data_IF_585462201834
#
_entry.id   IF_585462201834
#
_cell.length_a   1.000
_cell.length_b   1.000
_cell.length_c   1.000
_cell.angle_alpha   90.00
_cell.angle_beta   90.00
_cell.angle_gamma   90.00
#
_symmetry.space_group_name_H-M   'P 1'
#
loop_
_entity.id
_entity.type
_entity.pdbx_description
1 polymer ?
#
# COMPACT_ATOMS: atom_id res chain seq x y z
N UNK A 1 1.58 1.28 -14.22
CA UNK A 1 1.80 2.65 -14.35
C UNK A 1 3.32 3.17 -14.43
N UNK A 2 3.78 2.51 -13.93
CA UNK A 2 5.76 2.31 -14.21
C UNK A 2 5.78 2.41 -15.55
N UNK A 3 5.04 0.94 -16.59
CA UNK A 3 5.50 0.80 -17.96
C UNK A 3 5.41 2.28 -18.69
N UNK A 4 4.27 2.74 -18.18
CA UNK A 4 4.28 4.44 -18.99
C UNK A 4 4.83 5.13 -18.89
N UNK A 5 5.36 5.50 -17.45
CA UNK A 5 6.17 6.49 -16.89
C UNK A 5 7.63 5.97 -17.32
N UNK A 6 8.13 5.28 -17.90
CA UNK A 6 9.70 4.44 -17.93
C UNK A 6 9.35 4.66 -19.99
N UNK A 7 8.25 4.60 -20.38
CA UNK A 7 8.10 5.25 -21.84
C UNK A 7 7.95 6.89 -22.57
N UNK A 8 7.20 7.17 -21.03
CA UNK A 8 7.34 9.10 -20.51
C UNK A 8 8.55 9.62 -20.63
N UNK A 9 9.10 8.46 -20.06
CA UNK A 9 10.80 8.89 -19.49
C UNK A 9 11.82 9.03 -20.52
N UNK A 10 11.29 7.99 -21.67
CA UNK A 10 12.64 7.72 -22.75
C UNK A 10 12.21 9.02 -23.63
N UNK A 11 11.03 9.14 -23.77
CA UNK A 11 10.35 9.97 -24.79
C UNK A 11 10.68 11.32 -24.87
N UNK A 12 11.27 11.73 -23.42
CA UNK A 12 11.33 13.08 -22.61
C UNK A 12 12.27 13.15 -23.46
N UNK A 13 13.44 12.09 -22.82
CA UNK A 13 14.96 11.83 -22.82
C UNK A 13 15.30 12.12 -24.41
N UNK A 14 14.42 11.65 -25.20
CA UNK A 14 14.60 11.53 -26.85
C UNK A 14 14.25 12.81 -27.58
N UNK A 15 13.22 13.66 -27.08
CA UNK A 15 12.96 15.19 -27.02
C UNK A 15 14.16 16.01 -26.81
N UNK A 16 14.81 15.68 -25.47
CA UNK A 16 15.64 16.60 -24.94
C UNK A 16 17.13 16.52 -26.09
N UNK A 17 17.43 15.26 -26.15
CA UNK A 17 18.54 14.92 -26.91
C UNK A 17 18.80 14.05 -25.86
N UNK A 18 19.57 12.95 -26.12
CA UNK A 18 20.05 11.17 -25.32
C UNK A 18 21.87 11.71 -25.11
N UNK A 19 22.10 12.03 -23.87
CA UNK A 19 23.31 11.80 -23.37
C UNK A 19 23.61 13.70 -23.18
N UNK A 20 22.87 14.76 -22.93
CA UNK A 20 22.91 15.97 -23.23
C UNK A 20 23.30 16.48 -22.20
N UNK A 21 23.11 15.50 -20.95
CA UNK A 21 23.07 16.07 -19.44
C UNK A 21 22.89 14.51 -18.47
N UNK A 22 22.87 15.00 -17.19
CA UNK A 22 23.13 13.66 -16.40
C UNK A 22 21.91 12.73 -16.09
N UNK A 23 20.52 13.39 -16.59
CA UNK A 23 19.25 12.65 -15.88
C UNK A 23 18.40 12.22 -17.34
N UNK A 24 18.90 12.45 -18.64
CA UNK A 24 18.35 11.93 -20.02
C UNK A 24 18.82 10.63 -19.64
N UNK A 25 18.07 9.69 -21.01
CA UNK A 25 18.77 8.62 -20.85
C UNK A 25 20.07 8.51 -21.67
N UNK A 26 21.20 8.03 -21.69
CA UNK A 26 22.23 7.92 -21.55
C UNK A 26 22.53 7.72 -23.78
N UNK A 27 23.81 8.66 -24.05
CA UNK A 27 23.89 8.29 -25.18
C UNK A 27 23.87 7.02 -26.13
N UNK A 28 22.89 7.07 -26.87
CA UNK A 28 22.38 5.75 -27.66
C UNK A 28 23.51 5.16 -28.26
N UNK A 29 24.17 6.20 -29.37
CA UNK A 29 25.12 5.92 -29.96
C UNK A 29 26.75 5.22 -29.10
N UNK A 30 26.54 5.07 -27.90
CA UNK A 30 27.73 4.05 -26.92
C UNK A 30 26.88 2.56 -27.43
N UNK A 31 27.49 1.52 -27.88
CA UNK A 31 26.95 0.01 -28.21
C UNK A 31 26.15 -0.46 -26.84
N UNK A 32 26.60 -0.11 -25.32
CA UNK A 32 25.99 -0.64 -24.34
C UNK A 32 24.71 -0.01 -24.33
N UNK A 33 24.43 1.28 -24.57
CA UNK A 33 23.43 1.92 -24.50
C UNK A 33 22.39 2.06 -25.58
N UNK A 34 22.98 1.54 -26.69
CA UNK A 34 22.09 1.69 -28.11
C UNK A 34 20.98 0.49 -28.61
N UNK A 35 21.18 -0.70 -27.39
CA UNK A 35 20.30 -2.17 -27.22
C UNK A 35 18.76 -1.56 -27.00
N UNK A 36 17.64 -2.24 -27.73
CA UNK A 36 16.52 -2.07 -27.14
C UNK A 36 15.94 -2.52 -25.46
N UNK A 37 16.40 -3.69 -25.49
CA UNK A 37 16.56 -4.36 -24.15
C UNK A 37 16.95 -3.35 -23.35
N UNK A 38 18.28 -2.84 -23.52
CA UNK A 38 18.86 -1.83 -21.99
C UNK A 38 18.39 -0.70 -22.21
N UNK A 39 17.68 0.04 -22.93
CA UNK A 39 17.12 0.85 -23.27
C UNK A 39 15.52 1.12 -22.09
N UNK A 40 14.64 -0.11 -22.47
CA UNK A 40 13.56 -0.38 -21.86
C UNK A 40 13.92 -0.45 -20.34
N UNK A 41 15.17 -1.33 -20.31
CA UNK A 41 15.05 -2.11 -18.77
C UNK A 41 15.83 -0.59 -17.64
N UNK A 42 16.46 -0.07 -18.21
CA UNK A 42 17.04 1.04 -17.41
C UNK A 42 16.19 2.23 -17.46
N UNK A 43 15.39 2.58 -18.60
CA UNK A 43 13.88 3.58 -18.27
C UNK A 43 13.15 3.10 -17.21
N UNK A 44 12.94 2.01 -16.73
CA UNK A 44 11.76 1.08 -16.44
C UNK A 44 12.49 1.10 -14.61
N UNK A 45 13.62 0.79 -15.21
CA UNK A 45 14.37 0.95 -13.26
C UNK A 45 14.40 2.32 -12.83
N UNK A 46 14.95 3.32 -13.86
CA UNK A 46 14.35 4.33 -13.16
C UNK A 46 13.21 4.85 -13.24
N UNK A 47 12.03 4.60 -13.82
CA UNK A 47 10.62 5.11 -13.08
C UNK A 47 10.03 4.36 -12.23
N UNK A 48 10.60 2.59 -11.83
CA UNK A 48 10.59 2.29 -10.57
C UNK A 48 10.62 2.59 -9.60
N UNK A 49 12.37 3.61 -9.47
CA UNK A 49 12.90 4.38 -8.39
C UNK A 49 12.25 5.44 -8.26
N UNK A 50 11.59 6.34 -9.00
CA UNK A 50 11.23 7.59 -8.99
C UNK A 50 9.88 7.46 -8.46
N UNK A 51 8.78 6.24 -8.97
CA UNK A 51 7.48 6.14 -8.52
C UNK A 51 7.27 5.33 -6.98
N UNK A 52 8.23 4.61 -6.78
CA UNK A 52 8.24 4.52 -5.06
C UNK A 52 9.26 4.78 -4.45
N UNK A 53 9.56 6.40 -4.25
CA UNK A 53 10.08 7.20 -4.04
C UNK A 53 11.03 7.06 -3.34
N UNK A 54 12.48 5.86 -4.04
CA UNK A 54 13.72 5.62 -3.59
C UNK A 54 14.62 6.90 -4.07
N UNK A 55 14.38 7.10 -5.13
CA UNK A 55 15.25 8.77 -5.80
C UNK A 55 16.45 8.45 -5.69
N UNK A 56 16.74 7.49 -5.68
CA UNK A 56 18.57 7.26 -6.33
C UNK A 56 18.36 7.47 -8.01
N UNK A 57 17.60 8.20 -8.50
CA UNK A 57 18.10 8.95 -9.69
C UNK A 57 18.68 10.08 -10.05
N UNK A 58 19.72 9.72 -11.34
CA UNK A 58 20.39 11.49 -11.31
C UNK A 58 19.84 12.29 -11.02
N UNK A 59 20.24 13.78 -10.34
CA UNK A 59 19.00 15.18 -10.70
C UNK A 59 18.82 15.56 -11.65
N UNK A 60 17.50 16.21 -11.97
CA UNK A 60 17.05 16.96 -13.16
C UNK A 60 18.18 18.41 -13.44
N UNK A 61 17.98 18.76 -14.67
CA UNK A 61 19.10 19.94 -14.82
C UNK A 61 18.10 20.74 -15.44
N UNK A 62 17.31 20.75 -16.33
CA UNK A 62 16.18 21.88 -17.24
C UNK A 62 15.33 21.86 -16.19
N UNK A 63 14.55 23.17 -16.25
CA UNK A 63 12.84 23.39 -16.26
C UNK A 63 11.94 22.43 -16.47
N UNK A 64 12.40 21.77 -17.65
CA UNK A 64 11.22 20.73 -18.02
C UNK A 64 11.52 19.50 -17.73
N UNK A 65 12.86 19.43 -16.79
CA UNK A 65 12.52 18.16 -16.39
C UNK A 65 12.64 18.00 -15.15
N UNK A 66 12.64 19.32 -14.39
CA UNK A 66 12.27 19.41 -12.78
C UNK A 66 10.85 19.24 -12.53
N UNK A 67 9.61 20.04 -13.54
CA UNK A 67 8.48 19.88 -13.61
C UNK A 67 7.97 18.40 -13.96
N UNK A 68 8.30 17.65 -15.03
CA UNK A 68 8.32 16.54 -14.87
C UNK A 68 9.03 15.46 -13.82
N UNK A 69 9.76 15.53 -13.33
CA UNK A 69 10.00 15.00 -12.12
C UNK A 69 8.71 15.43 -10.67
N UNK A 70 8.85 17.04 -10.60
CA UNK A 70 7.41 17.04 -9.41
C UNK A 70 6.26 16.60 -9.59
N UNK A 71 6.15 16.32 -11.02
CA UNK A 71 4.59 15.74 -11.26
C UNK A 71 4.48 14.19 -11.30
N UNK A 72 5.43 13.75 -11.41
CA UNK A 72 5.87 12.16 -10.84
C UNK A 72 6.12 11.69 -9.66
N UNK A 73 6.61 12.32 -9.07
CA UNK A 73 6.60 12.32 -7.86
C UNK A 73 5.25 12.73 -6.77
N UNK A 74 4.42 13.59 -7.31
CA UNK A 74 3.08 13.46 -6.80
C UNK A 74 2.60 12.27 -7.07
N UNK A 75 2.06 11.96 -8.46
CA UNK A 75 1.69 10.92 -8.82
C UNK A 75 2.14 9.70 -8.11
N UNK A 76 3.61 9.77 -8.02
CA UNK A 76 4.00 8.32 -7.15
C UNK A 76 3.31 8.39 -5.68
N UNK A 77 3.60 9.45 -4.89
CA UNK A 77 3.19 9.43 -3.85
C UNK A 77 1.80 9.22 -3.34
N UNK A 78 0.84 9.39 -4.54
CA UNK A 78 -0.65 9.07 -4.47
C UNK A 78 -1.33 7.78 -5.06
N UNK A 79 -0.55 7.59 -5.75
CA UNK A 79 -0.46 5.75 -5.60
C UNK A 79 0.06 4.83 -4.73
N UNK A 80 1.23 5.61 -4.22
CA UNK A 80 1.79 4.55 -2.56
C UNK A 80 0.47 4.73 -1.65
N UNK A 81 -0.16 5.56 -1.16
CA UNK A 81 -0.73 6.07 -0.48
C UNK A 81 -2.12 5.17 -0.77
N UNK A 82 -2.82 4.87 -1.93
CA UNK A 82 -3.89 4.22 -2.35
C UNK A 82 -3.15 2.59 -1.74
N UNK A 83 -2.30 2.38 -2.32
CA UNK A 83 -1.79 0.71 -2.02
C UNK A 83 -1.97 0.52 -0.40
N UNK A 84 -0.94 1.33 0.11
CA UNK A 84 -1.20 1.30 1.47
C UNK A 84 -2.90 1.28 2.18
N UNK A 85 -3.53 2.34 1.44
CA UNK A 85 -5.05 2.76 2.00
C UNK A 85 -5.43 0.97 2.10
N UNK A 86 -5.76 0.37 0.66
CA UNK A 86 -6.56 -0.24 0.38
C UNK A 86 -5.47 -1.83 1.50
N UNK A 87 -4.26 -1.76 1.41
CA UNK A 87 -3.81 -3.02 2.37
C UNK A 87 -4.35 -2.83 3.51
N UNK A 88 -4.22 -1.63 4.15
CA UNK A 88 -4.79 -1.30 5.52
C UNK A 88 -6.34 -1.51 5.93
N UNK A 89 -7.16 -1.19 4.58
CA UNK A 89 -8.47 -1.92 4.52
C UNK A 89 -9.05 -3.39 4.23
N UNK A 90 -7.93 -3.74 4.09
CA UNK A 90 -8.27 -5.53 3.89
C UNK A 90 -7.74 -5.99 5.06
N UNK A 91 -6.53 -5.65 5.69
CA UNK A 91 -6.07 -5.72 7.14
C UNK A 91 -7.83 -5.48 8.39
N UNK A 92 -8.25 -4.63 8.40
CA UNK A 92 -9.10 -4.04 8.58
C UNK A 92 -10.03 -5.00 8.69
N UNK A 93 -10.63 -5.39 7.23
CA UNK A 93 -11.71 -6.40 7.25
C UNK A 93 -11.48 -7.07 7.26
N UNK A 94 -10.63 -8.44 7.01
CA UNK A 94 -9.97 -9.05 7.90
C UNK A 94 -10.19 -9.72 9.39
N UNK A 95 -9.95 -8.97 9.99
CA UNK A 95 -10.35 -8.80 11.57
C UNK A 95 -11.09 -8.04 12.03
N UNK A 96 -12.08 -7.53 11.39
CA UNK A 96 -13.61 -7.14 11.51
C UNK A 96 -14.50 -8.16 12.52
N UNK A 97 -14.47 -9.34 12.46
CA UNK A 97 -15.31 -9.56 13.05
C UNK A 97 -14.73 -10.16 14.79
N UNK A 98 -13.34 -10.30 14.80
CA UNK A 98 -12.46 -10.70 15.62
C UNK A 98 -12.40 -9.09 16.19
N UNK A 99 -12.46 -8.11 15.84
CA UNK A 99 -12.87 -6.47 16.41
C UNK A 99 -14.18 -6.55 17.22
N UNK A 100 -14.82 -6.66 16.83
CA UNK A 100 -16.68 -6.88 16.64
C UNK A 100 -16.28 -7.76 17.79
N UNK A 101 -16.15 -9.25 18.08
CA UNK A 101 -16.33 -10.02 18.96
C UNK A 101 -15.48 -9.50 20.65
N UNK A 102 -14.44 -9.02 20.26
CA UNK A 102 -13.46 -8.57 20.99
C UNK A 102 -14.10 -6.86 22.28
N UNK A 103 -14.67 -6.21 21.01
CA UNK A 103 -15.41 -5.12 21.74
C UNK A 103 -17.03 -5.44 22.62
N UNK A 104 -17.74 -6.67 22.30
CA UNK A 104 -18.45 -7.08 22.88
C UNK A 104 -18.00 -7.73 24.41
N UNK A 105 -16.91 -8.69 23.97
CA UNK A 105 -16.18 -9.02 25.62
C UNK A 105 -15.52 -8.09 27.00
N UNK A 106 -15.35 -6.70 25.83
CA UNK A 106 -14.95 -5.48 26.53
C UNK A 106 -16.14 -5.08 27.09
N UNK A 107 -16.93 -5.04 26.60
CA UNK A 107 -18.31 -4.50 27.52
C UNK A 107 -19.11 -5.14 28.38
N UNK A 108 -18.51 -6.43 28.26
CA UNK A 108 -19.02 -7.29 29.41
C UNK A 108 -18.06 -7.48 30.70
N UNK A 109 -16.90 -7.10 30.58
CA UNK A 109 -15.76 -6.91 31.44
C UNK A 109 -16.30 -5.56 31.96
N UNK A 110 -16.37 -4.52 31.17
CA UNK A 110 -16.89 -3.28 31.67
C UNK A 110 -18.14 -3.25 33.00
N UNK A 111 -19.18 -3.93 32.35
CA UNK A 111 -20.33 -4.32 33.45
C UNK A 111 -20.35 -5.07 34.67
N UNK A 112 -19.12 -5.99 34.71
CA UNK A 112 -18.79 -7.07 35.59
C UNK A 112 -17.71 -6.16 36.68
N UNK A 113 -17.01 -5.29 35.87
CA UNK A 113 -16.52 -4.66 36.82
C UNK A 113 -17.21 -3.18 37.82
N UNK A 114 -18.39 -2.99 36.91
CA UNK A 114 -19.04 -1.73 37.22
C UNK A 114 -19.74 -2.99 38.50
N UNK A 115 -19.99 -3.92 38.45
CA UNK A 115 -21.20 -4.65 39.24
C UNK A 115 -20.09 -5.04 40.43
N UNK A 116 -19.32 -5.07 40.70
CA UNK A 116 -18.16 -5.38 41.98
C UNK A 116 -18.23 -7.35 41.48
N UNK A 117 -18.39 -7.57 40.45
CA UNK A 117 -18.57 -9.05 40.55
C UNK A 117 -16.96 -10.03 40.39
N UNK A 118 -16.80 -10.75 41.62
CA UNK A 118 -15.38 -11.54 41.50
C UNK A 118 -14.85 -12.22 40.55
N UNK A 119 -13.68 -11.77 40.66
CA UNK A 119 -12.07 -12.23 39.44
C UNK A 119 -12.58 -13.77 39.30
N UNK A 120 -12.88 -14.91 39.88
CA UNK A 120 -13.39 -15.70 39.93
C UNK A 120 -13.96 -16.21 38.61
N UNK A 121 -15.54 -15.57 39.25
CA UNK A 121 -16.73 -15.49 38.11
C UNK A 121 -16.27 -14.46 36.63
N UNK A 122 -15.21 -13.51 36.96
CA UNK A 122 -15.20 -12.68 35.55
C UNK A 122 -14.21 -13.62 34.88
N UNK A 123 -13.15 -14.15 35.17
CA UNK A 123 -12.24 -15.56 34.87
C UNK A 123 -12.98 -16.52 33.88
N UNK A 124 -13.87 -16.70 35.03
CA UNK A 124 -15.38 -18.18 33.94
C UNK A 124 -15.89 -18.01 32.85
N UNK A 125 -16.20 -16.30 32.61
CA UNK A 125 -17.11 -15.60 32.07
C UNK A 125 -16.36 -15.33 30.56
N UNK A 126 -15.09 -14.54 31.17
CA UNK A 126 -14.33 -14.75 29.57
C UNK A 126 -14.02 -15.78 29.16
N UNK A 127 -13.63 -16.95 29.87
CA UNK A 127 -13.02 -17.88 29.86
C UNK A 127 -14.27 -19.24 28.71
N UNK A 128 -15.22 -19.06 28.65
CA UNK A 128 -16.58 -19.35 28.10
C UNK A 128 -17.30 -18.96 26.81
N UNK A 129 -16.49 -17.04 26.82
CA UNK A 129 -16.54 -16.29 25.71
C UNK A 129 -15.64 -16.51 24.85
N UNK A 130 -14.32 -16.92 24.98
CA UNK A 130 -13.02 -17.55 24.48
C UNK A 130 -13.45 -18.99 23.35
N UNK A 131 -14.06 -20.03 24.44
CA UNK A 131 -14.47 -21.21 24.09
C UNK A 131 -15.91 -20.88 22.97
N UNK A 132 -16.80 -19.88 23.09
CA UNK A 132 -17.45 -19.89 21.93
C UNK A 132 -17.41 -18.96 20.69
N UNK A 133 -15.84 -18.47 20.84
CA UNK A 133 -15.56 -17.60 19.60
C UNK A 133 -14.56 -18.54 19.13
N UNK A 134 -14.14 -19.76 19.14
CA UNK A 134 -12.91 -20.63 18.75
C UNK A 134 -13.70 -21.65 18.34
N UNK A 135 -15.19 -22.21 18.79
CA UNK A 135 -16.11 -23.19 18.47
C UNK A 135 -17.24 -22.44 17.33
N UNK A 136 -16.45 -21.42 16.90
CA UNK A 136 -17.67 -20.51 15.92
C UNK A 136 -19.34 -20.71 15.82
N UNK A 137 -19.93 -21.07 16.80
CA UNK A 137 -21.05 -20.87 17.58
C UNK A 137 -21.83 -19.63 17.67
N UNK A 138 -21.52 -18.28 17.06
CA UNK A 138 -21.38 -17.57 16.69
C UNK A 138 -22.14 -17.18 15.11
N UNK A 139 -22.14 -17.79 14.31
CA UNK A 139 -23.49 -17.61 13.37
C UNK A 139 -24.55 -17.45 13.83
N UNK A 140 -24.78 -16.02 13.68
CA UNK A 140 -26.06 -14.82 14.41
C UNK A 140 -27.06 -15.76 13.65
N UNK A 141 -27.85 -16.55 14.25
CA UNK A 141 -29.12 -17.17 13.67
C UNK A 141 -30.09 -16.53 13.48
N UNK A 142 -29.70 -15.36 14.35
CA UNK A 142 -30.96 -13.96 14.09
C UNK A 142 -30.81 -13.42 12.47
N UNK A 143 -29.53 -13.06 12.44
CA UNK A 143 -28.88 -12.76 11.19
C UNK A 143 -29.13 -13.28 10.04
N UNK A 144 -29.20 -14.53 10.02
CA UNK A 144 -29.95 -15.26 9.12
C UNK A 144 -31.16 -15.27 8.85
N UNK A 145 -31.80 -15.06 9.75
CA UNK A 145 -33.64 -15.31 9.87
C UNK A 145 -33.87 -13.48 9.34
N UNK A 146 -32.96 -12.61 9.67
CA UNK A 146 -33.19 -11.34 8.93
C UNK A 146 -33.00 -11.01 7.54
N UNK A 147 -32.30 -12.12 6.68
CA UNK A 147 -31.57 -11.96 4.99
C UNK A 147 -33.14 -13.42 4.66
N UNK A 148 -34.06 -13.87 5.35
CA UNK A 148 -34.64 -14.73 4.37
C UNK A 148 -35.88 -14.24 4.86
#
# INVERSE_FOLDING_TARGET
INHWNACIYFAISKLIGFGTDSWVYPNVSIPEYGRLSRKYIYSLYWSTLTLTTIGETPPPVKDEEYLFVVIDFLVGVLIFATIVGNVGSMISNMNASRAEFQAKVDSIKQYMHFRKVTKDLEARVIKWFDYLWTNKKTVDEKEVLKNL
#
